data_IF_613409675623
#
_entry.id   IF_613409675623
#
_cell.length_a   1.000
_cell.length_b   1.000
_cell.length_c   1.000
_cell.angle_alpha   90.00
_cell.angle_beta   90.00
_cell.angle_gamma   90.00
#
_symmetry.space_group_name_H-M   'P 1'
#
loop_
_entity.id
_entity.type
_entity.pdbx_description
1 polymer ?
#
# COMPACT_ATOMS: atom_id res chain seq x y z
N UNK A 1 -8.11 30.55 -10.05
CA UNK A 1 -8.36 28.86 -10.48
C UNK A 1 -9.87 28.01 -9.73
N UNK A 2 -9.90 26.80 -10.17
CA UNK A 2 -10.80 25.98 -10.15
C UNK A 2 -10.90 25.91 -8.39
N UNK A 3 -11.23 25.59 -7.70
CA UNK A 3 -11.02 24.95 -6.24
C UNK A 3 -10.42 23.67 -6.13
N UNK A 4 -10.08 22.71 -7.14
CA UNK A 4 -9.50 21.79 -7.27
C UNK A 4 -8.11 21.63 -7.33
N UNK A 5 -7.33 22.67 -7.94
CA UNK A 5 -6.41 23.62 -8.15
C UNK A 5 -5.39 24.32 -7.26
N UNK A 6 -6.40 24.78 -6.29
CA UNK A 6 -5.99 26.06 -5.33
C UNK A 6 -4.82 25.83 -4.24
N UNK A 7 -4.36 24.13 -4.15
CA UNK A 7 -2.74 24.68 -3.47
C UNK A 7 -2.07 24.87 -4.54
N UNK A 8 -2.38 24.68 -5.38
CA UNK A 8 -0.95 25.27 -6.84
C UNK A 8 -0.76 26.81 -6.99
N UNK A 9 -1.29 27.39 -6.28
CA UNK A 9 -1.36 28.81 -5.74
C UNK A 9 -0.40 29.27 -4.70
N UNK A 10 0.18 28.23 -4.18
CA UNK A 10 1.33 28.20 -3.35
C UNK A 10 2.90 27.85 -4.15
N UNK A 11 3.94 28.44 -4.07
CA UNK A 11 4.66 28.44 -4.92
C UNK A 11 5.67 27.21 -4.56
N UNK A 12 6.02 27.00 -2.99
CA UNK A 12 6.44 25.83 -2.48
C UNK A 12 5.55 24.38 -2.35
N UNK A 13 4.25 24.04 -2.82
CA UNK A 13 3.33 23.36 -3.12
C UNK A 13 3.83 23.03 -4.71
N UNK A 14 3.64 23.33 -5.43
CA UNK A 14 4.29 23.40 -6.95
C UNK A 14 5.80 22.78 -6.96
N UNK A 15 6.55 23.00 -5.91
CA UNK A 15 7.86 22.42 -6.64
C UNK A 15 7.40 20.93 -5.58
N UNK A 16 7.04 20.76 -4.36
CA UNK A 16 6.47 19.34 -3.52
C UNK A 16 5.61 18.74 -4.89
N UNK A 17 4.86 19.24 -5.22
CA UNK A 17 4.18 18.18 -6.17
C UNK A 17 4.78 17.94 -7.47
N UNK A 18 5.29 18.83 -8.09
CA UNK A 18 6.01 18.37 -9.29
C UNK A 18 6.95 17.05 -8.86
N UNK A 19 8.15 17.59 -8.15
CA UNK A 19 8.98 16.94 -7.59
C UNK A 19 8.41 15.62 -6.93
N UNK A 20 7.50 15.05 -6.30
CA UNK A 20 6.68 13.83 -5.64
C UNK A 20 5.90 13.53 -6.92
N UNK A 21 5.92 13.88 -7.64
CA UNK A 21 4.89 13.25 -8.85
C UNK A 21 6.19 12.42 -9.76
N UNK A 22 7.11 13.00 -10.01
CA UNK A 22 8.46 12.40 -10.94
C UNK A 22 9.10 11.27 -9.95
N UNK A 23 9.17 11.80 -8.82
CA UNK A 23 9.89 11.13 -7.70
C UNK A 23 9.18 9.44 -7.54
N UNK A 24 7.57 9.59 -7.44
CA UNK A 24 6.91 8.56 -7.45
C UNK A 24 6.66 7.58 -8.41
N UNK A 25 6.59 8.67 -9.65
CA UNK A 25 6.88 7.68 -10.91
C UNK A 25 7.95 6.76 -11.42
N UNK A 26 9.00 7.50 -11.07
CA UNK A 26 10.33 6.74 -11.06
C UNK A 26 10.77 5.88 -10.35
N UNK A 27 9.70 5.53 -8.78
CA UNK A 27 9.93 4.68 -7.40
C UNK A 27 8.87 3.24 -8.04
N UNK A 28 8.05 3.56 -8.89
CA UNK A 28 6.97 2.34 -9.43
C UNK A 28 7.55 1.90 -10.91
N UNK A 29 8.72 2.43 -11.51
CA UNK A 29 9.65 2.28 -12.47
C UNK A 29 10.52 1.06 -11.97
N UNK A 30 11.44 2.07 -11.12
CA UNK A 30 12.42 0.99 -10.31
C UNK A 30 11.83 -0.29 -9.56
N UNK A 31 10.83 0.00 -8.80
CA UNK A 31 9.84 -1.66 -8.41
C UNK A 31 9.89 -2.47 -9.30
N UNK A 32 9.10 -2.02 -10.91
CA UNK A 32 8.51 -3.50 -11.78
C UNK A 32 10.87 -3.73 -12.50
N UNK A 33 11.10 -2.61 -12.94
CA UNK A 33 13.21 -3.16 -13.16
C UNK A 33 13.57 -4.04 -12.52
N UNK A 34 13.05 -3.84 -10.58
CA UNK A 34 14.30 -5.01 -9.61
C UNK A 34 13.27 -6.13 -9.62
N UNK A 35 11.96 -6.06 -9.97
CA UNK A 35 11.23 -7.46 -9.77
C UNK A 35 11.76 -7.94 -10.99
N UNK A 36 11.75 -7.15 -11.97
CA UNK A 36 12.07 -7.89 -13.05
C UNK A 36 13.60 -8.53 -13.56
N UNK A 37 14.53 -8.11 -12.80
CA UNK A 37 15.87 -8.34 -13.12
C UNK A 37 16.28 -9.67 -11.69
N UNK A 38 15.27 -9.31 -10.69
CA UNK A 38 15.43 -10.52 -10.18
C UNK A 38 14.75 -11.84 -10.08
N UNK A 39 13.67 -11.93 -10.67
CA UNK A 39 12.63 -12.94 -11.72
C UNK A 39 13.94 -13.71 -12.85
N UNK A 40 14.18 -12.91 -13.67
CA UNK A 40 14.72 -13.21 -14.75
C UNK A 40 16.21 -13.56 -15.07
N UNK A 41 16.74 -12.10 -14.53
CA UNK A 41 18.66 -12.57 -14.69
C UNK A 41 19.10 -13.12 -13.76
N UNK A 42 18.67 -12.92 -12.57
CA UNK A 42 19.53 -13.38 -10.84
C UNK A 42 19.04 -14.78 -10.10
N UNK A 43 17.78 -15.00 -10.95
CA UNK A 43 17.25 -16.43 -9.89
C UNK A 43 16.61 -17.18 -11.28
N UNK A 44 17.07 -17.35 -12.10
CA UNK A 44 16.05 -18.03 -12.85
C UNK A 44 14.41 -18.44 -12.95
N UNK A 45 13.95 -17.30 -12.03
CA UNK A 45 12.39 -18.07 -12.02
C UNK A 45 12.25 -17.99 -10.38
N UNK A 46 12.71 -17.30 -9.45
CA UNK A 46 12.62 -17.66 -8.20
C UNK A 46 11.80 -16.56 -7.52
N UNK A 47 10.87 -17.55 -7.25
CA UNK A 47 9.37 -16.47 -6.72
C UNK A 47 9.68 -16.18 -5.15
N UNK A 48 10.78 -16.90 -4.51
CA UNK A 48 11.22 -17.11 -2.92
C UNK A 48 11.65 -15.73 -3.18
N UNK A 49 13.23 -15.52 -4.26
CA UNK A 49 13.51 -14.44 -4.38
C UNK A 49 13.43 -13.09 -4.60
N UNK A 50 11.89 -13.33 -5.02
CA UNK A 50 10.57 -12.07 -4.74
C UNK A 50 10.30 -11.52 -3.56
N UNK A 51 9.97 -12.93 -2.72
CA UNK A 51 9.40 -12.46 -1.78
C UNK A 51 10.31 -12.09 -0.78
N UNK A 52 11.65 -12.61 -0.37
CA UNK A 52 12.48 -11.65 0.01
C UNK A 52 12.83 -10.09 -0.18
N UNK A 53 12.42 -9.87 -1.21
CA UNK A 53 13.35 -8.57 -1.76
C UNK A 53 11.98 -7.77 -1.04
N UNK A 54 11.30 -8.44 -0.99
CA UNK A 54 9.83 -7.07 -0.89
C UNK A 54 9.68 -7.45 0.81
N UNK A 55 9.97 -8.75 1.25
CA UNK A 55 9.84 -8.78 2.15
C UNK A 55 10.97 -7.77 3.52
N UNK A 56 11.77 -7.31 2.66
CA UNK A 56 13.46 -6.71 3.22
C UNK A 56 13.06 -5.16 3.03
N UNK A 57 12.13 -4.77 1.84
CA UNK A 57 11.88 -3.76 1.97
C UNK A 57 10.84 -3.13 2.55
N UNK A 58 9.89 -4.14 3.63
CA UNK A 58 9.03 -3.54 4.20
C UNK A 58 9.29 -3.90 5.55
N UNK A 59 10.65 -4.63 5.75
CA UNK A 59 11.11 -5.37 7.20
C UNK A 59 11.03 -3.96 8.37
N UNK A 60 11.87 -3.35 7.58
CA UNK A 60 12.28 -1.99 8.95
C UNK A 60 10.97 -0.99 9.17
N UNK A 61 10.01 -0.99 8.21
CA UNK A 61 9.07 0.06 8.26
C UNK A 61 8.20 -0.05 9.75
N UNK A 62 7.36 -1.08 10.30
CA UNK A 62 6.79 -1.86 11.74
C UNK A 62 7.53 -1.04 12.19
N UNK A 63 8.74 -1.89 12.94
CA UNK A 63 9.76 -1.60 13.92
C UNK A 63 10.45 0.47 13.69
N UNK A 64 10.29 0.61 12.63
CA UNK A 64 11.56 2.10 12.40
C UNK A 64 10.33 2.98 12.66
N UNK A 65 9.14 2.92 11.33
CA UNK A 65 8.21 4.33 11.66
C UNK A 65 7.79 5.06 12.86
N UNK A 66 7.72 4.65 14.10
CA UNK A 66 7.50 5.13 15.10
C UNK A 66 8.72 6.17 15.37
N UNK A 67 10.11 5.57 15.72
CA UNK A 67 10.94 6.48 15.48
C UNK A 67 10.94 7.67 14.79
N UNK A 68 10.78 7.66 13.15
CA UNK A 68 10.89 7.87 12.19
C UNK A 68 10.03 9.25 12.47
N UNK A 69 8.54 9.11 12.91
CA UNK A 69 7.71 9.60 13.29
C UNK A 69 7.71 10.60 14.39
N UNK A 70 8.83 9.93 15.85
CA UNK A 70 9.38 11.02 16.34
C UNK A 70 10.60 12.07 16.34
N UNK A 71 11.47 11.41 14.65
CA UNK A 71 11.78 12.33 14.66
C UNK A 71 11.64 13.88 13.69
N UNK A 72 10.35 13.31 13.05
CA UNK A 72 9.38 14.40 12.33
C UNK A 72 9.22 15.71 13.33
N UNK A 73 8.19 14.65 14.40
CA UNK A 73 7.84 15.28 15.58
C UNK A 73 9.10 17.04 16.20
N UNK A 74 10.60 16.48 15.68
CA UNK A 74 11.43 17.23 16.73
C UNK A 74 12.62 17.79 15.84
N UNK A 75 12.42 17.64 14.69
CA UNK A 75 13.52 18.28 13.59
C UNK A 75 12.98 18.58 12.53
N UNK A 76 13.33 19.19 11.99
CA UNK A 76 12.88 20.33 10.31
C UNK A 76 13.24 18.95 9.67
N UNK A 77 11.98 19.54 8.84
CA UNK A 77 10.87 18.12 7.97
C UNK A 77 11.55 18.26 7.06
N UNK A 78 11.59 19.20 6.49
CA UNK A 78 12.42 19.81 5.08
C UNK A 78 14.11 18.57 5.38
N UNK A 79 14.51 19.34 6.35
CA UNK A 79 16.07 18.76 6.48
C UNK A 79 15.96 17.27 6.19
N UNK A 80 14.96 16.50 7.31
CA UNK A 80 14.89 14.65 7.52
C UNK A 80 14.69 14.51 5.91
N UNK A 81 13.76 15.21 5.06
CA UNK A 81 13.71 15.22 3.86
C UNK A 81 14.61 14.87 2.78
N UNK A 82 15.61 16.10 2.85
CA UNK A 82 16.75 16.01 1.65
C UNK A 82 17.83 15.22 2.59
N UNK A 83 17.57 14.54 3.48
CA UNK A 83 18.59 13.54 3.89
C UNK A 83 18.31 12.36 3.19
N UNK A 84 16.78 11.84 3.80
CA UNK A 84 15.89 10.67 3.09
C UNK A 84 16.48 10.68 1.41
N UNK A 85 15.74 11.71 0.38
CA UNK A 85 16.18 11.76 -0.76
C UNK A 85 17.45 11.69 -0.93
N UNK A 86 18.44 12.07 -0.28
CA UNK A 86 19.67 11.96 -0.84
C UNK A 86 20.34 10.11 -0.82
N UNK A 87 19.87 9.89 0.54
CA UNK A 87 19.88 7.95 0.57
C UNK A 87 19.70 7.66 0.01
N UNK A 88 17.98 7.74 -0.43
CA UNK A 88 17.31 7.25 -2.06
C UNK A 88 17.97 7.60 -3.00
N UNK A 89 18.55 8.33 -3.62
CA UNK A 89 19.48 8.99 -4.68
C UNK A 89 20.67 7.79 -4.70
N UNK A 90 21.57 7.75 -3.78
CA UNK A 90 22.68 6.84 -3.42
C UNK A 90 22.02 5.54 -3.52
N UNK A 91 21.44 5.02 -2.98
CA UNK A 91 20.98 3.51 -3.27
C UNK A 91 19.73 3.35 -4.87
N UNK A 92 19.49 4.05 -5.29
CA UNK A 92 19.23 3.85 -6.97
C UNK A 92 20.22 4.13 -7.51
N UNK A 93 21.45 4.83 -7.34
CA UNK A 93 22.42 4.89 -8.27
C UNK A 93 23.21 3.78 -7.72
N UNK A 94 23.88 3.26 -6.56
CA UNK A 94 24.67 2.05 -6.23
C UNK A 94 23.55 0.67 -6.99
N UNK A 95 22.37 0.60 -7.06
CA UNK A 95 21.81 -0.24 -7.75
C UNK A 95 21.53 -0.15 -9.29
N UNK A 96 21.77 1.10 -9.72
CA UNK A 96 21.91 1.00 -11.43
C UNK A 96 23.49 0.72 -12.05
N UNK A 97 23.96 1.46 -10.70
CA UNK A 97 26.01 0.89 -11.12
C UNK A 97 26.08 -0.58 -11.46
N UNK A 98 26.00 -1.59 -10.23
CA UNK A 98 25.81 -2.70 -10.18
C UNK A 98 25.23 -3.24 -11.32
N UNK A 99 24.17 -3.26 -11.62
CA UNK A 99 23.85 -3.67 -12.79
C UNK A 99 24.04 -3.03 -14.36
N UNK A 100 24.85 -1.81 -14.76
CA UNK A 100 25.20 -1.24 -15.46
C UNK A 100 26.57 -2.11 -16.00
N UNK A 101 27.29 -2.10 -14.87
CA UNK A 101 28.66 -2.64 -14.59
C UNK A 101 28.40 -4.01 -14.76
N UNK A 102 27.38 -5.13 -14.80
CA UNK A 102 27.30 -6.55 -14.69
C UNK A 102 27.94 -7.17 -13.47
N UNK A 103 28.15 -6.69 -12.28
CA UNK A 103 28.52 -7.38 -11.16
C UNK A 103 27.43 -7.39 -10.33
N UNK A 104 26.05 -6.93 -10.54
CA UNK A 104 24.90 -7.54 -9.74
C UNK A 104 24.81 -9.00 -9.02
N UNK A 105 24.97 -8.90 -8.09
CA UNK A 105 24.38 -9.93 -7.50
C UNK A 105 22.78 -10.19 -6.46
N UNK A 106 22.61 -11.55 -6.58
CA UNK A 106 21.02 -10.78 -5.44
C UNK A 106 21.15 -10.66 -3.92
N UNK A 107 22.10 -10.85 -3.28
CA UNK A 107 22.52 -9.80 -1.72
C UNK A 107 23.21 -8.14 -2.62
N UNK A 108 23.16 -8.05 -2.83
CA UNK A 108 23.02 -6.91 -3.06
C UNK A 108 22.05 -6.12 -3.14
N UNK A 109 20.78 -6.57 -3.77
CA UNK A 109 19.57 -6.51 -3.93
C UNK A 109 18.75 -6.47 -2.66
N UNK A 110 19.29 -7.62 -2.37
CA UNK A 110 18.59 -7.53 -0.73
C UNK A 110 18.94 -6.56 -0.23
N UNK A 111 20.71 -6.27 -0.09
CA UNK A 111 20.81 -5.06 1.46
C UNK A 111 20.39 -3.80 0.94
N UNK A 112 20.02 -3.51 -0.60
CA UNK A 112 19.95 -2.07 -1.11
C UNK A 112 18.48 -2.31 -0.91
N UNK A 113 17.58 -3.63 -0.82
CA UNK A 113 15.86 -3.31 -0.32
C UNK A 113 15.76 -2.73 1.29
N UNK A 114 16.25 -4.11 2.07
CA UNK A 114 16.23 -3.17 3.18
C UNK A 114 16.95 -1.43 3.57
N UNK A 115 18.05 -1.57 3.02
CA UNK A 115 18.22 -0.02 3.06
C UNK A 115 17.17 1.25 2.85
N UNK A 116 16.78 0.35 1.64
CA UNK A 116 15.48 1.55 0.99
C UNK A 116 14.77 1.44 2.33
N UNK A 117 14.10 0.37 2.99
CA UNK A 117 13.50 0.17 3.75
C UNK A 117 13.27 1.02 4.81
N UNK A 118 14.82 1.27 5.44
CA UNK A 118 15.25 1.72 6.14
C UNK A 118 14.71 3.47 6.23
N UNK A 119 15.12 3.58 5.16
CA UNK A 119 14.73 4.79 4.77
C UNK A 119 13.28 5.51 4.49
N UNK A 120 12.77 4.96 4.31
CA UNK A 120 11.01 5.10 3.95
C UNK A 120 11.02 5.25 5.12
N UNK A 121 11.30 4.35 5.99
CA UNK A 121 10.33 4.68 7.54
C UNK A 121 10.37 5.85 8.25
N UNK A 122 11.48 6.44 7.81
CA UNK A 122 11.56 7.94 8.34
C UNK A 122 11.33 9.15 7.53
N UNK A 123 11.43 8.49 5.99
CA UNK A 123 10.78 9.52 4.97
C UNK A 123 9.12 9.39 4.82
N UNK A 124 8.43 8.46 5.03
CA UNK A 124 7.29 8.50 5.00
C UNK A 124 6.24 9.53 6.41
N UNK A 125 7.10 9.02 7.53
CA UNK A 125 6.20 9.96 7.97
C UNK A 125 6.72 11.77 8.02
N UNK A 126 7.96 12.10 7.66
CA UNK A 126 8.42 13.04 7.85
C UNK A 126 7.58 13.94 6.16
N UNK A 127 7.43 13.24 5.25
CA UNK A 127 6.88 13.51 4.06
C UNK A 127 5.13 14.19 4.42
N UNK A 128 4.40 13.40 5.40
CA UNK A 128 3.08 13.33 5.32
C UNK A 128 2.97 14.70 6.63
N UNK A 129 3.77 14.61 7.50
CA UNK A 129 3.82 15.85 8.33
C UNK A 129 4.22 17.19 7.88
N UNK A 130 4.86 17.18 6.33
CA UNK A 130 5.36 18.35 5.99
C UNK A 130 4.70 19.42 5.00
N UNK A 131 3.33 18.06 4.55
CA UNK A 131 2.51 18.60 3.50
C UNK A 131 1.72 20.00 4.50
N UNK A 132 1.02 19.58 6.01
CA UNK A 132 0.75 21.27 6.53
C UNK A 132 1.55 22.31 6.82
N UNK A 133 2.90 22.09 6.60
CA UNK A 133 4.23 23.36 6.90
C UNK A 133 4.29 24.07 5.62
N UNK A 134 3.61 23.25 4.78
CA UNK A 134 3.93 24.16 3.09
C UNK A 134 2.11 24.71 2.77
N UNK A 135 1.06 24.76 3.01
CA UNK A 135 -0.37 25.23 2.75
C UNK A 135 -0.86 25.77 4.00
N UNK A 136 -1.28 26.50 3.95
CA UNK A 136 -2.43 27.18 4.96
C UNK A 136 -3.63 26.18 5.25
N UNK A 137 -4.12 26.21 6.36
CA UNK A 137 -4.94 24.90 7.05
C UNK A 137 -6.25 25.00 6.08
N UNK A 138 -6.64 25.78 5.28
CA UNK A 138 -7.81 25.97 4.71
C UNK A 138 -7.62 25.36 3.42
N UNK A 139 -6.40 25.33 2.59
CA UNK A 139 -6.15 24.71 1.80
C UNK A 139 -5.61 22.94 2.19
N UNK A 140 -5.49 22.57 3.21
CA UNK A 140 -4.38 21.42 3.69
C UNK A 140 -5.67 20.22 2.88
N UNK A 141 -6.78 20.12 2.84
CA UNK A 141 -7.49 19.47 2.14
C UNK A 141 -7.37 18.94 0.43
N UNK A 142 -7.15 20.14 0.15
CA UNK A 142 -6.79 20.01 -1.52
C UNK A 142 -5.31 19.66 -1.79
N UNK A 143 -4.58 20.08 -1.37
CA UNK A 143 -2.91 19.56 -0.97
C UNK A 143 -2.71 17.80 -0.78
N UNK A 144 -3.56 17.32 0.39
CA UNK A 144 -3.66 15.68 0.66
C UNK A 144 -4.35 15.32 -0.67
N UNK A 145 -4.93 15.80 -0.95
CA UNK A 145 -6.28 15.41 -2.33
C UNK A 145 -5.34 15.27 -3.08
N UNK A 146 -4.82 16.32 -3.80
CA UNK A 146 -3.40 16.48 -4.72
C UNK A 146 -2.48 15.26 -5.08
N UNK A 147 -1.66 14.88 -3.49
CA UNK A 147 -0.65 13.87 -3.30
C UNK A 147 -1.45 13.14 -3.58
N UNK A 148 -3.09 12.50 -3.09
CA UNK A 148 -3.10 11.19 -3.05
C UNK A 148 -3.19 10.92 -4.83
N UNK A 149 -3.61 12.04 -5.65
CA UNK A 149 -3.80 12.44 -6.68
C UNK A 149 -2.76 11.66 -7.65
N UNK A 150 -1.46 12.17 -7.37
CA UNK A 150 -0.23 12.16 -7.78
C UNK A 150 0.21 10.83 -7.89
N UNK A 151 -0.09 10.46 -6.51
CA UNK A 151 0.65 9.06 -5.67
C UNK A 151 -0.01 7.61 -7.19
N UNK A 152 -1.72 7.81 -7.05
CA UNK A 152 -2.41 7.26 -7.73
C UNK A 152 -2.01 7.37 -9.41
N UNK A 153 -1.89 8.50 -9.85
CA UNK A 153 -1.30 8.76 -11.55
C UNK A 153 -0.15 7.99 -11.52
N UNK A 154 1.10 8.09 -10.65
CA UNK A 154 2.40 7.29 -10.78
C UNK A 154 1.93 5.95 -10.52
N UNK A 155 1.19 5.26 -10.02
CA UNK A 155 0.80 3.74 -9.68
C UNK A 155 0.01 3.31 -10.70
N UNK A 156 -0.56 4.11 -11.69
CA UNK A 156 -1.14 3.81 -12.92
C UNK A 156 -0.10 3.92 -14.29
N UNK A 157 0.53 4.90 -13.89
CA UNK A 157 1.23 4.91 -15.66
C UNK A 157 2.75 4.20 -15.42
N UNK A 158 3.28 4.23 -14.25
CA UNK A 158 4.70 3.95 -13.88
C UNK A 158 5.03 2.25 -13.93
N UNK A 159 4.31 1.61 -13.66
CA UNK A 159 4.21 -0.15 -14.20
C UNK A 159 4.45 -0.57 -15.74
N UNK A 160 3.59 0.30 -16.60
CA UNK A 160 3.27 0.35 -17.98
C UNK A 160 4.39 1.02 -18.70
N UNK A 161 5.10 2.08 -17.90
CA UNK A 161 5.85 2.75 -18.53
C UNK A 161 7.16 2.14 -18.43
N UNK A 162 7.52 1.40 -17.53
CA UNK A 162 8.57 0.14 -16.91
C UNK A 162 8.29 -0.72 -18.01
N UNK A 163 7.61 -1.53 -18.01
CA UNK A 163 7.83 -2.80 -19.08
C UNK A 163 7.73 -2.25 -20.03
N UNK A 164 7.28 -0.78 -20.58
CA UNK A 164 7.57 -0.66 -22.62
C UNK A 164 8.93 -0.25 -22.96
N UNK A 165 9.24 -0.06 -21.31
CA UNK A 165 11.29 0.75 -21.36
C UNK A 165 11.99 -0.39 -21.49
N UNK A 166 11.73 -1.22 -20.61
CA UNK A 166 12.61 -2.49 -20.40
C UNK A 166 12.29 -3.28 -21.40
N UNK A 167 10.69 -3.13 -22.12
CA UNK A 167 10.53 -3.99 -23.85
C UNK A 167 11.45 -3.61 -24.64
N UNK A 168 11.84 -2.50 -24.53
CA UNK A 168 12.02 -1.40 -26.01
C UNK A 168 13.60 -1.30 -25.61
N UNK A 169 14.15 -1.64 -24.75
CA UNK A 169 15.53 -1.88 -24.28
C UNK A 169 16.47 -3.52 -24.35
N UNK A 170 15.16 -4.32 -25.04
CA UNK A 170 15.68 -5.84 -24.87
C UNK A 170 15.78 -6.51 -23.59
N UNK A 171 15.31 -6.34 -22.55
CA UNK A 171 15.22 -6.93 -21.71
C UNK A 171 15.82 -6.14 -20.80
N UNK A 172 16.74 -4.69 -20.91
CA UNK A 172 17.75 -4.32 -19.68
C UNK A 172 17.12 -3.10 -19.01
N UNK A 173 17.26 -3.55 -18.02
CA UNK A 173 16.42 -2.72 -16.51
C UNK A 173 17.63 -1.92 -16.42
N UNK A 174 18.84 -1.70 -16.63
CA UNK A 174 19.35 -0.37 -16.27
C UNK A 174 18.78 0.83 -16.89
N UNK A 175 18.51 1.28 -18.14
CA UNK A 175 18.17 2.62 -18.74
C UNK A 175 16.71 2.94 -17.74
N UNK A 176 15.70 1.62 -16.88
CA UNK A 176 14.63 1.78 -16.04
C UNK A 176 15.03 2.54 -14.81
N UNK A 177 16.20 1.84 -14.13
CA UNK A 177 17.06 1.78 -12.94
C UNK A 177 18.05 3.34 -13.28
N UNK A 178 18.32 3.56 -14.31
CA UNK A 178 18.65 5.64 -14.41
C UNK A 178 17.93 6.46 -13.94
N UNK A 179 17.14 6.42 -14.78
CA UNK A 179 15.62 7.06 -14.71
C UNK A 179 14.85 6.80 -13.47
N UNK A 180 14.89 6.09 -11.97
CA UNK A 180 14.66 6.23 -11.04
C UNK A 180 15.38 7.10 -10.22
N UNK A 181 16.85 6.81 -10.32
CA UNK A 181 18.27 7.36 -9.70
C UNK A 181 17.95 9.08 -10.20
N UNK A 182 17.74 9.06 -11.48
CA UNK A 182 17.52 10.88 -11.86
C UNK A 182 16.09 11.42 -11.33
N UNK A 183 15.05 10.89 -10.96
CA UNK A 183 14.36 11.05 -10.03
C UNK A 183 14.06 11.64 -8.91
N UNK A 184 14.87 10.91 -8.13
CA UNK A 184 15.46 11.67 -6.79
C UNK A 184 16.19 12.85 -7.02
N UNK A 185 16.96 13.31 -8.02
CA UNK A 185 16.87 14.93 -8.34
C UNK A 185 16.12 15.82 -8.28
N UNK A 186 15.04 15.12 -9.23
CA UNK A 186 13.72 15.92 -9.24
C UNK A 186 13.10 16.66 -8.05
N UNK A 187 13.30 15.92 -7.12
CA UNK A 187 12.61 15.34 -5.58
C UNK A 187 13.51 16.16 -4.51
N UNK A 188 14.69 15.91 -4.91
CA UNK A 188 16.14 17.07 -3.89
C UNK A 188 15.71 18.67 -4.64
N UNK A 189 16.11 18.47 -5.65
CA UNK A 189 16.33 19.92 -6.53
C UNK A 189 14.60 20.67 -5.68
N UNK A 190 13.58 20.05 -6.03
CA UNK A 190 12.55 20.95 -5.60
C UNK A 190 12.09 21.31 -4.17
N UNK A 191 13.05 19.94 -3.05
CA UNK A 191 13.14 20.80 -1.51
C UNK A 191 14.18 21.92 -1.46
N UNK A 192 15.09 21.99 -2.41
CA UNK A 192 15.77 22.84 -2.47
C UNK A 192 15.90 24.44 -2.70
N UNK A 193 14.88 24.35 -3.83
CA UNK A 193 14.37 25.61 -4.43
C UNK A 193 13.30 26.25 -3.47
N UNK A 194 12.42 25.15 -2.58
CA UNK A 194 11.71 25.88 -1.29
C UNK A 194 12.19 27.32 -0.83
N UNK A 195 11.43 28.28 -0.27
CA UNK A 195 11.51 29.14 0.30
C UNK A 195 11.46 28.53 1.57
N UNK A 196 12.01 28.85 2.63
CA UNK A 196 12.01 28.36 4.17
C UNK A 196 10.94 29.15 4.75
N UNK A 197 11.52 30.21 4.40
CA UNK A 197 10.74 31.82 4.64
C UNK A 197 9.30 31.34 4.69
N UNK A 198 8.63 30.96 3.90
CA UNK A 198 7.06 31.16 3.32
C UNK A 198 6.50 29.74 3.92
N UNK A 199 7.23 29.01 5.03
CA UNK A 199 6.83 27.56 5.16
C UNK A 199 6.14 28.09 6.85
N UNK A 200 5.48 27.31 7.38
CA UNK A 200 4.70 27.51 8.71
C UNK A 200 5.05 26.16 9.24
N UNK A 201 5.58 26.40 10.35
CA UNK A 201 6.47 25.36 11.21
C UNK A 201 5.82 24.16 12.11
N UNK A 202 5.05 23.78 12.38
CA UNK A 202 4.09 23.01 12.90
C UNK A 202 4.87 23.10 14.47
N UNK A 203 3.78 23.17 15.43
CA UNK A 203 4.24 23.37 16.64
C UNK A 203 5.11 22.08 17.91
N UNK A 204 6.37 21.63 17.91
CA UNK A 204 6.60 20.78 18.33
C UNK A 204 5.91 20.02 19.60
N UNK A 205 5.57 18.87 19.23
CA UNK A 205 4.89 17.81 20.26
C UNK A 205 5.45 17.66 21.37
N UNK A 206 4.63 17.71 22.29
CA UNK A 206 5.35 17.94 23.44
C UNK A 206 5.39 16.90 24.58
N UNK A 207 4.57 15.60 24.29
CA UNK A 207 4.20 14.43 25.10
C UNK A 207 4.18 12.81 24.34
N UNK A 208 5.74 12.18 24.12
CA UNK A 208 5.34 10.32 23.95
C UNK A 208 3.67 9.94 24.66
N UNK A 209 3.25 9.25 24.16
CA UNK A 209 2.20 8.57 24.42
C UNK A 209 2.31 7.63 24.74
N UNK A 210 2.24 6.70 26.54
CA UNK A 210 2.71 4.91 26.16
C UNK A 210 1.83 4.34 25.06
N UNK A 211 2.56 3.20 24.34
CA UNK A 211 2.02 2.84 23.33
C UNK A 211 1.18 1.72 24.33
N UNK A 212 1.00 0.93 25.08
CA UNK A 212 1.18 -0.27 26.13
C UNK A 212 -0.47 0.00 26.30
N UNK A 213 -0.93 1.08 26.72
CA UNK A 213 -2.52 1.45 27.10
C UNK A 213 -3.20 1.34 25.40
N UNK A 214 -2.45 1.21 24.23
CA UNK A 214 -3.45 1.31 23.17
C UNK A 214 -3.91 -0.65 22.46
N UNK A 215 -2.76 -1.05 23.17
CA UNK A 215 -3.32 -2.51 23.18
C UNK A 215 -3.58 -3.06 24.17
N UNK A 216 -4.06 -2.59 24.93
CA UNK A 216 -5.33 -2.87 26.14
C UNK A 216 -6.22 -2.67 25.58
N UNK A 217 -6.28 -1.42 25.03
CA UNK A 217 -7.96 -0.86 24.48
C UNK A 217 -8.13 -1.51 23.05
N UNK A 218 -7.43 -2.25 22.17
CA UNK A 218 -7.53 -2.88 21.25
C UNK A 218 -8.43 -3.89 21.30
N UNK A 219 -7.57 -4.90 22.55
CA UNK A 219 -7.82 -5.98 23.23
C UNK A 219 -9.53 -5.87 23.62
N UNK A 220 -9.90 -4.87 24.52
CA UNK A 220 -11.37 -4.78 24.61
C UNK A 220 -12.03 -4.43 23.69
N UNK A 221 -11.89 -4.37 22.47
CA UNK A 221 -12.97 -3.88 21.43
C UNK A 221 -13.11 -4.92 20.23
N UNK A 222 -13.88 -5.68 20.41
CA UNK A 222 -13.65 -7.55 19.61
C UNK A 222 -14.24 -6.60 18.09
N UNK A 223 -14.63 -5.44 17.79
CA UNK A 223 -15.27 -4.71 16.51
C UNK A 223 -13.45 -4.58 15.87
N UNK A 224 -12.77 -3.56 16.41
CA UNK A 224 -11.68 -3.40 16.41
C UNK A 224 -10.19 -4.57 15.79
N UNK A 225 -10.33 -5.64 16.47
CA UNK A 225 -9.80 -6.85 16.48
C UNK A 225 -10.59 -7.77 15.07
N UNK A 226 -11.24 -7.44 14.81
CA UNK A 226 -12.12 -8.10 13.59
C UNK A 226 -11.56 -7.56 12.51
N UNK A 227 -11.22 -5.92 12.81
CA UNK A 227 -10.97 -5.25 11.47
C UNK A 227 -9.67 -5.02 11.13
N UNK A 228 -8.76 -5.57 12.35
CA UNK A 228 -7.55 -5.74 12.48
C UNK A 228 -6.77 -7.17 11.73
N UNK A 229 -7.95 -8.20 12.18
CA UNK A 229 -7.90 -9.69 11.22
C UNK A 229 -8.09 -9.50 9.84
N UNK A 230 -9.16 -8.78 9.35
CA UNK A 230 -9.18 -8.56 8.60
C UNK A 230 -8.09 -8.12 7.66
N UNK A 231 -7.28 -7.11 7.67
CA UNK A 231 -5.98 -5.84 7.32
C UNK A 231 -4.77 -6.95 7.53
N UNK A 232 -4.61 -8.03 8.56
CA UNK A 232 -3.51 -8.72 8.67
C UNK A 232 -3.50 -9.90 7.32
N UNK A 233 -4.39 -10.24 7.48
CA UNK A 233 -5.15 -11.78 6.08
C UNK A 233 -4.94 -10.83 5.24
N UNK A 234 -5.32 -10.12 4.68
CA UNK A 234 -5.01 -9.43 3.17
C UNK A 234 -3.86 -8.63 3.49
N UNK A 235 -3.27 -8.06 4.35
CA UNK A 235 -2.01 -7.76 3.79
C UNK A 235 -0.41 -8.88 3.75
N UNK A 236 -1.08 -10.21 4.78
CA UNK A 236 -0.02 -11.02 4.29
C UNK A 236 -0.43 -11.64 3.48
N UNK A 237 -1.50 -12.03 2.94
CA UNK A 237 -1.85 -12.88 1.51
C UNK A 237 -2.17 -12.68 0.72
N UNK A 238 -3.17 -11.31 0.47
CA UNK A 238 -3.63 -10.95 -0.19
C UNK A 238 -3.05 -10.00 -0.99
N UNK A 239 -2.17 -9.07 -1.15
CA UNK A 239 -1.60 -7.98 -1.18
C UNK A 239 -0.38 -8.46 -2.07
N UNK A 240 0.38 -9.35 -2.37
CA UNK A 240 1.44 -10.01 -2.89
C UNK A 240 1.33 -9.59 -4.49
N UNK A 241 0.56 -8.62 -4.88
CA UNK A 241 0.43 -9.04 -6.61
C UNK A 241 1.65 -9.06 -7.31
N UNK A 242 2.91 -7.79 -6.83
CA UNK A 242 3.60 -8.10 -7.59
C UNK A 242 4.55 -9.61 -7.76
N UNK A 243 4.29 -10.29 -6.84
CA UNK A 243 4.99 -11.94 -7.05
C UNK A 243 3.96 -12.64 -8.01
N UNK A 244 2.18 -12.21 -7.40
CA UNK A 244 1.70 -12.85 -8.80
C UNK A 244 1.84 -12.61 -10.00
N UNK A 245 1.70 -10.96 -9.98
CA UNK A 245 1.63 -10.93 -11.79
C UNK A 245 3.22 -11.28 -12.02
N UNK A 246 4.06 -11.01 -11.57
CA UNK A 246 5.69 -11.36 -12.49
C UNK A 246 5.23 -12.75 -12.96
N UNK A 247 5.42 -13.92 -11.40
CA UNK A 247 5.13 -15.47 -11.74
C UNK A 247 4.40 -15.68 -12.91
N UNK A 248 2.91 -14.95 -12.86
CA UNK A 248 2.00 -15.42 -13.80
C UNK A 248 2.66 -14.74 -15.27
N UNK A 249 2.92 -13.83 -14.99
CA UNK A 249 3.42 -13.31 -16.34
C UNK A 249 4.60 -14.54 -17.25
N UNK A 250 6.01 -14.55 -16.61
CA UNK A 250 6.41 -15.09 -16.48
C UNK A 250 6.25 -16.50 -17.35
N UNK A 251 6.24 -17.34 -16.21
CA UNK A 251 5.83 -19.01 -16.22
C UNK A 251 4.85 -19.56 -16.58
N UNK A 252 3.61 -18.80 -16.45
CA UNK A 252 2.51 -19.37 -16.90
C UNK A 252 2.33 -19.09 -17.96
N UNK A 253 2.22 -17.82 -18.41
CA UNK A 253 1.50 -17.07 -19.76
C UNK A 253 2.80 -16.94 -20.91
N UNK A 254 4.40 -17.13 -20.71
CA UNK A 254 5.57 -16.90 -21.41
C UNK A 254 5.68 -15.71 -21.93
N UNK A 255 5.04 -14.30 -20.46
CA UNK A 255 5.17 -12.64 -21.78
C UNK A 255 6.23 -12.20 -20.97
N UNK A 256 6.34 -11.21 -21.71
CA UNK A 256 7.82 -10.30 -21.27
C UNK A 256 7.91 -9.61 -20.84
N UNK A 257 8.73 -8.51 -20.16
CA UNK A 257 8.58 -7.18 -19.12
C UNK A 257 7.71 -6.31 -19.94
N UNK A 258 7.28 -5.99 -21.00
CA UNK A 258 5.80 -5.48 -21.13
C UNK A 258 4.33 -5.79 -20.69
N UNK A 259 4.34 -6.76 -21.03
CA UNK A 259 3.12 -7.15 -20.46
C UNK A 259 2.67 -7.44 -18.76
N UNK A 260 4.01 -7.56 -18.22
CA UNK A 260 4.05 -7.40 -16.58
C UNK A 260 3.67 -6.22 -16.43
N UNK A 261 4.16 -5.44 -16.84
CA UNK A 261 4.26 -3.43 -16.28
C UNK A 261 2.58 -3.37 -16.75
N UNK A 262 2.12 -3.73 -17.79
CA UNK A 262 0.73 -3.67 -18.50
C UNK A 262 -0.34 -4.46 -17.07
N UNK A 263 -0.14 -5.45 -16.42
CA UNK A 263 -0.80 -6.32 -15.55
C UNK A 263 -0.71 -5.18 -14.12
N UNK A 264 0.10 -4.53 -14.20
CA UNK A 264 0.88 -3.51 -13.06
C UNK A 264 -0.38 -2.34 -13.20
N UNK A 265 -0.75 -2.04 -14.54
CA UNK A 265 -1.31 -1.01 -14.55
C UNK A 265 -2.69 -1.14 -14.90
N UNK A 266 -3.05 -2.31 -15.23
CA UNK A 266 -4.53 -2.86 -15.69
C UNK A 266 -5.26 -2.87 -13.65
N UNK A 267 -4.58 -3.56 -12.63
CA UNK A 267 -4.87 -3.66 -11.25
C UNK A 267 -4.63 -2.03 -10.85
N UNK A 268 -3.99 -1.40 -11.44
CA UNK A 268 -4.14 0.45 -10.48
C UNK A 268 -5.26 0.97 -11.40
N UNK A 269 -6.08 0.50 -12.55
CA UNK A 269 -7.07 1.15 -12.77
C UNK A 269 -8.46 0.52 -12.12
N UNK A 270 -8.15 -0.81 -11.83
CA UNK A 270 -8.94 -1.24 -10.34
C UNK A 270 -9.18 -0.35 -9.13
N UNK A 271 -7.72 -0.46 -8.52
CA UNK A 271 -7.64 0.32 -7.74
C UNK A 271 -8.41 1.72 -7.72
N UNK A 272 -8.10 2.39 -8.54
CA UNK A 272 -8.33 4.02 -8.87
C UNK A 272 -9.59 3.71 -8.99
N UNK A 273 -10.74 3.23 -8.93
CA UNK A 273 -12.02 3.10 -10.19
C UNK A 273 -12.62 2.56 -7.96
N UNK A 274 -11.99 1.72 -7.00
CA UNK A 274 -12.25 1.41 -5.90
C UNK A 274 -12.17 2.67 -4.79
N UNK A 275 -10.95 4.01 -5.03
CA UNK A 275 -10.82 4.74 -4.15
C UNK A 275 -12.27 5.97 -4.66
N UNK A 276 -12.12 5.94 -5.20
CA UNK A 276 -13.47 6.74 -6.29
C UNK A 276 -14.57 6.36 -5.48
N UNK A 277 -14.98 4.98 -5.48
CA UNK A 277 -16.39 4.05 -4.96
C UNK A 277 -16.26 4.55 -3.05
N UNK A 278 -15.47 4.24 -3.37
CA UNK A 278 -15.07 4.41 -1.28
C UNK A 278 -15.28 6.17 -0.79
N UNK A 279 -14.72 6.91 -1.43
CA UNK A 279 -14.73 8.38 -1.50
C UNK A 279 -16.20 9.01 -1.55
N UNK A 280 -17.19 8.09 -2.14
CA UNK A 280 -18.59 8.59 -2.01
C UNK A 280 -19.03 7.91 -0.69
N UNK A 281 -18.75 6.98 -0.55
CA UNK A 281 -19.60 5.81 0.94
C UNK A 281 -19.14 7.45 1.93
N UNK A 282 -20.57 7.78 3.04
CA UNK A 282 -20.31 8.85 4.14
C UNK A 282 -20.20 7.27 5.49
N UNK A 283 -20.34 6.29 5.93
CA UNK A 283 -19.71 5.26 6.60
C UNK A 283 -19.18 4.15 6.60
N UNK A 284 -18.27 3.73 6.54
CA UNK A 284 -17.84 2.47 6.09
C UNK A 284 -18.57 1.11 7.32
N UNK A 285 -19.10 -0.18 6.43
CA UNK A 285 -19.49 -1.00 7.36
C UNK A 285 -19.17 -2.30 7.29
N UNK A 286 -19.09 -2.82 8.26
CA UNK A 286 -18.31 -4.19 8.32
C UNK A 286 -18.93 -5.17 7.08
N UNK A 287 -20.15 -4.80 7.18
CA UNK A 287 -20.68 -6.08 5.54
C UNK A 287 -20.26 -5.78 4.68
N UNK A 288 -19.83 -4.14 4.15
CA UNK A 288 -19.22 -3.89 3.20
C UNK A 288 -17.44 -4.00 3.00
N UNK A 289 -17.37 -4.63 3.60
CA UNK A 289 -15.78 -4.39 4.11
C UNK A 289 -15.90 -6.17 4.01
N UNK A 290 -16.80 -6.75 4.31
CA UNK A 290 -16.44 -8.52 4.56
C UNK A 290 -16.97 -8.95 3.11
N UNK A 291 -17.82 -8.17 2.66
CA UNK A 291 -18.36 -8.46 0.68
C UNK A 291 -17.41 -8.13 -0.07
N UNK A 292 -16.51 -6.87 0.03
CA UNK A 292 -15.87 -6.64 -0.39
C UNK A 292 -14.59 -7.58 -0.23
N UNK A 293 -14.29 -8.01 0.77
CA UNK A 293 -12.61 -9.07 0.82
C UNK A 293 -13.26 -10.11 0.07
N UNK A 294 -14.77 -10.64 0.86
CA UNK A 294 -15.09 -12.23 -0.09
C UNK A 294 -15.00 -11.91 -1.69
N UNK A 295 -15.53 -10.55 -2.23
CA UNK A 295 -15.07 -10.51 -3.90
C UNK A 295 -14.09 -10.09 -4.12
N UNK A 296 -13.03 -9.85 -3.34
CA UNK A 296 -11.46 -9.90 -3.37
C UNK A 296 -11.09 -11.40 -3.82
N UNK A 297 -11.05 -12.12 -2.83
CA UNK A 297 -11.23 -13.67 -2.59
C UNK A 297 -11.38 -14.24 -4.02
N UNK A 298 -12.84 -14.10 -4.22
CA UNK A 298 -12.92 -14.58 -5.37
C UNK A 298 -12.40 -14.34 -6.78
N UNK A 299 -12.27 -13.19 -6.89
CA UNK A 299 -11.27 -12.19 -8.08
C UNK A 299 -10.22 -13.00 -8.00
N UNK A 300 -9.49 -13.22 -6.79
CA UNK A 300 -8.09 -13.57 -6.99
C UNK A 300 -8.11 -14.95 -7.31
N UNK A 301 -9.32 -15.49 -6.82
CA UNK A 301 -9.33 -17.57 -7.03
C UNK A 301 -9.45 -17.49 -8.82
N UNK A 302 -10.77 -16.50 -9.17
CA UNK A 302 -10.86 -16.54 -10.10
C UNK A 302 -9.55 -16.27 -11.24
N UNK A 303 -8.96 -15.54 -10.85
CA UNK A 303 -7.54 -15.29 -11.65
C UNK A 303 -6.70 -16.28 -11.78
N UNK A 304 -6.29 -17.24 -10.39
CA UNK A 304 -5.68 -18.76 -10.67
C UNK A 304 -5.89 -19.35 -11.90
N UNK A 305 -7.05 -19.50 -12.30
CA UNK A 305 -7.91 -20.45 -13.10
C UNK A 305 -7.58 -19.62 -14.45
N UNK A 306 -7.18 -18.48 -14.27
CA UNK A 306 -7.39 -17.86 -15.77
C UNK A 306 -6.74 -18.93 -16.99
N UNK A 307 -7.55 -18.99 -18.18
CA UNK A 307 -7.21 -19.94 -19.27
C UNK A 307 -5.63 -19.10 -20.12
N UNK A 308 -5.93 -17.73 -20.03
CA UNK A 308 -4.83 -16.66 -20.62
C UNK A 308 -4.41 -15.24 -20.17
N UNK A 309 -3.96 -14.87 -20.54
CA UNK A 309 -2.94 -13.83 -20.05
C UNK A 309 -4.11 -12.59 -20.05
N UNK A 310 -5.23 -12.54 -21.25
CA UNK A 310 -6.30 -11.47 -21.72
C UNK A 310 -7.32 -11.50 -20.22
N UNK A 311 -7.62 -12.91 -20.16
CA UNK A 311 -8.41 -13.28 -18.70
C UNK A 311 -8.26 -13.25 -17.46
N UNK A 312 -6.65 -13.75 -17.10
CA UNK A 312 -5.68 -13.11 -15.80
C UNK A 312 -6.47 -11.52 -15.57
N UNK A 313 -5.55 -10.61 -16.57
CA UNK A 313 -5.37 -9.26 -16.46
C UNK A 313 -6.94 -8.31 -16.35
N UNK A 314 -7.86 -9.19 -17.14
CA UNK A 314 -9.29 -8.45 -16.57
C UNK A 314 -9.61 -8.73 -15.27
N UNK A 315 -9.25 -9.74 -14.87
CA UNK A 315 -9.64 -10.13 -13.06
C UNK A 315 -9.13 -9.41 -12.26
N UNK A 316 -8.00 -8.65 -12.80
CA UNK A 316 -7.11 -8.15 -12.13
C UNK A 316 -7.69 -6.40 -11.73
N UNK A 317 -8.80 -6.32 -12.64
CA UNK A 317 -9.22 -5.14 -12.23
C UNK A 317 -10.42 -4.84 -11.10
N UNK A 318 -11.08 -6.22 -10.78
CA UNK A 318 -12.05 -6.01 -9.33
C UNK A 318 -11.48 -6.77 -8.61
N UNK A 319 -10.43 -7.13 -8.54
CA UNK A 319 -8.94 -7.27 -7.18
C UNK A 319 -8.47 -6.52 -6.76
N UNK A 320 -7.74 -5.28 -7.83
CA UNK A 320 -7.45 -3.92 -7.41
C UNK A 320 -9.11 -3.06 -6.80
N UNK A 321 -9.91 -2.96 -7.47
CA UNK A 321 -11.44 -2.50 -7.00
C UNK A 321 -11.39 -3.12 -5.48
N UNK A 322 -11.56 -4.18 -5.37
CA UNK A 322 -11.69 -4.53 -3.78
C UNK A 322 -11.10 -4.33 -3.15
N UNK A 323 -10.05 -4.62 -3.20
CA UNK A 323 -8.96 -4.86 -2.04
C UNK A 323 -8.73 -3.61 -1.77
N UNK A 324 -8.30 -1.86 -2.50
CA UNK A 324 -8.68 -1.11 -1.88
C UNK A 324 -10.20 -0.30 -1.37
N UNK A 325 -11.00 -1.13 -1.98
CA UNK A 325 -12.15 -0.77 -1.03
C UNK A 325 -12.48 -1.46 0.46
N UNK A 326 -11.41 -2.58 0.60
CA UNK A 326 -11.62 -2.90 1.94
C UNK A 326 -10.50 -2.56 2.65
N UNK A 327 -9.27 -1.88 2.09
CA UNK A 327 -7.93 -1.08 3.05
C UNK A 327 -8.80 0.32 3.35
N UNK A 328 -9.28 0.89 2.35
CA UNK A 328 -10.13 2.43 2.68
C UNK A 328 -11.05 2.44 4.04
N UNK A 329 -12.11 1.16 3.28
CA UNK A 329 -13.15 1.18 4.15
C UNK A 329 -12.53 0.86 5.80
N UNK A 330 -11.70 -0.54 5.71
CA UNK A 330 -11.24 -0.52 7.33
C UNK A 330 -10.77 0.02 8.08
N UNK A 331 -9.83 0.89 7.42
CA UNK A 331 -8.98 2.47 7.67
C UNK A 331 -9.99 3.56 8.80
N UNK A 332 -11.05 3.77 7.40
CA UNK A 332 -12.19 4.29 7.81
C UNK A 332 -13.14 4.19 9.09
N UNK A 333 -13.52 2.36 9.08
CA UNK A 333 -13.96 2.01 10.15
C UNK A 333 -13.39 2.07 11.67
N UNK A 334 -11.83 1.77 11.39
CA UNK A 334 -11.09 1.36 12.77
C UNK A 334 -11.25 2.91 13.48
N UNK A 335 -11.15 4.30 12.51
CA UNK A 335 -10.51 5.26 12.99
C UNK A 335 -11.73 5.63 13.71
N UNK A 336 -13.29 5.37 13.07
CA UNK A 336 -14.42 5.56 14.09
C UNK A 336 -14.75 5.16 15.22
N UNK A 337 -14.71 3.97 15.34
CA UNK A 337 -14.71 2.75 16.27
C UNK A 337 -14.20 3.29 17.49
N UNK A 338 -13.15 4.00 17.22
CA UNK A 338 -11.69 4.41 18.06
C UNK A 338 -12.17 5.46 18.68
N UNK A 339 -11.70 5.75 20.33
CA UNK A 339 -12.34 6.68 21.02
C UNK A 339 -11.22 7.96 20.64
N UNK A 340 -11.35 9.18 21.09
CA UNK A 340 -10.60 10.35 20.30
C UNK A 340 -9.70 10.24 21.33
N UNK A 341 -9.41 10.01 22.53
CA UNK A 341 -8.13 9.32 23.08
C UNK A 341 -7.12 8.47 22.98
N UNK A 342 -7.68 7.36 22.41
CA UNK A 342 -6.93 6.40 21.78
C UNK A 342 -6.69 6.36 20.41
N UNK A 343 -7.53 7.03 19.39
CA UNK A 343 -7.66 6.72 18.24
C UNK A 343 -5.97 6.67 17.53
N UNK A 344 -5.03 7.74 17.96
CA UNK A 344 -3.45 7.75 17.25
C UNK A 344 -3.28 6.25 17.67
N UNK A 345 -2.96 5.74 18.88
CA UNK A 345 -2.70 4.50 19.25
C UNK A 345 -2.99 3.62 18.42
N UNK A 346 -4.10 3.04 18.32
CA UNK A 346 -4.94 2.21 17.35
C UNK A 346 -4.21 3.04 15.99
N UNK A 347 -4.37 3.65 15.35
CA UNK A 347 -3.91 3.88 14.18
C UNK A 347 -2.66 3.48 14.04
N UNK A 348 -1.89 3.86 14.88
CA UNK A 348 -0.39 3.42 14.65
C UNK A 348 -0.44 1.63 14.54
N UNK A 349 -1.37 0.97 15.57
CA UNK A 349 -1.72 -0.67 16.12
C UNK A 349 -1.86 -0.78 14.32
N UNK A 350 -3.19 0.00 13.69
CA UNK A 350 -3.21 -0.97 12.57
C UNK A 350 -2.54 -0.56 11.35
N UNK A 351 -1.34 0.83 11.26
CA UNK A 351 -0.51 0.77 10.67
C UNK A 351 0.93 -0.70 10.45
N UNK A 352 1.04 -0.59 11.54
CA UNK A 352 1.93 -1.97 12.15
C UNK A 352 1.80 -3.05 11.70
N UNK A 353 0.21 -3.30 12.28
CA UNK A 353 -0.61 -4.40 11.90
C UNK A 353 -0.20 -4.75 9.72
N UNK A 354 -0.87 -3.65 9.55
CA UNK A 354 -0.92 -3.77 7.79
C UNK A 354 0.28 -4.07 7.22
N UNK A 355 1.41 -2.79 7.39
CA UNK A 355 2.82 -3.09 7.01
C UNK A 355 3.28 -4.31 7.45
N UNK A 356 3.23 -4.90 8.79
CA UNK A 356 3.94 -6.21 8.92
C UNK A 356 3.60 -7.36 8.24
N UNK A 357 2.10 -7.07 7.93
CA UNK A 357 2.04 -8.43 7.09
C UNK A 357 2.46 -8.79 5.90
N UNK A 358 2.89 -7.70 5.49
CA UNK A 358 3.93 -8.01 4.07
C UNK A 358 5.08 -8.40 3.92
N UNK A 359 5.92 -8.04 5.19
CA UNK A 359 7.14 -8.77 5.39
C UNK A 359 7.36 -10.13 6.14
N UNK A 360 6.19 -11.06 6.48
CA UNK A 360 5.83 -11.62 6.84
C UNK A 360 5.06 -13.17 6.09
N UNK A 361 4.31 -12.32 4.95
CA UNK A 361 3.47 -13.02 3.70
C UNK A 361 4.30 -13.15 2.29
N UNK A 362 4.67 -12.16 2.13
CA UNK A 362 6.06 -11.91 0.77
C UNK A 362 6.81 -13.51 0.44
N UNK A 363 8.24 -13.89 1.71
CA UNK A 363 8.56 -15.05 1.42
C UNK A 363 7.72 -16.24 1.54
N UNK A 364 6.70 -16.22 2.12
CA UNK A 364 5.36 -17.37 2.35
C UNK A 364 4.93 -17.62 1.26
N UNK A 365 4.23 -16.53 0.45
CA UNK A 365 3.75 -16.96 -0.93
C UNK A 365 4.94 -17.18 -2.16
N UNK A 366 5.90 -16.42 -1.93
CA UNK A 366 6.99 -16.42 -2.78
C UNK A 366 7.55 -18.08 -2.75
N UNK A 367 7.43 -18.36 -2.07
CA UNK A 367 8.38 -20.16 -0.89
C UNK A 367 6.94 -21.04 -2.07
N UNK A 368 5.95 -20.67 -1.97
CA UNK A 368 4.89 -21.28 -2.01
C UNK A 368 4.59 -21.40 -3.65
N UNK A 369 5.08 -20.47 -4.43
CA UNK A 369 5.38 -19.77 -5.73
C UNK A 369 6.01 -20.84 -6.40
N UNK A 370 7.23 -21.14 -5.88
CA UNK A 370 8.32 -22.10 -6.56
C UNK A 370 7.93 -23.16 -5.83
N UNK A 371 7.15 -23.76 -4.84
CA UNK A 371 7.23 -25.24 -4.90
C UNK A 371 5.75 -25.78 -5.43
N UNK A 372 4.50 -24.83 -5.26
CA UNK A 372 3.38 -25.66 -5.62
C UNK A 372 2.97 -24.63 -7.00
N UNK A 373 4.05 -23.91 -7.75
CA UNK A 373 3.81 -23.02 -9.04
C UNK A 373 2.77 -21.63 -8.95
N UNK A 374 2.99 -20.76 -9.73
CA UNK A 374 2.33 -19.78 -9.26
C UNK A 374 0.71 -18.97 -9.26
N UNK A 375 0.00 -20.35 -10.27
CA UNK A 375 -1.47 -20.21 -9.87
C UNK A 375 -2.18 -21.15 -8.77
N UNK A 376 -1.49 -21.91 -8.07
CA UNK A 376 -1.97 -22.44 -6.74
C UNK A 376 -1.71 -21.48 -5.67
N UNK A 377 -0.46 -20.55 -5.89
CA UNK A 377 -0.05 -19.33 -4.56
C UNK A 377 -1.14 -18.65 -4.82
N UNK A 378 -1.74 -18.36 -5.85
CA UNK A 378 -3.06 -17.38 -6.22
C UNK A 378 -4.31 -17.81 -5.23
N UNK A 379 -4.88 -19.16 -5.59
CA UNK A 379 -5.65 -20.24 -5.03
C UNK A 379 -5.47 -20.12 -3.87
N UNK A 380 -4.07 -20.40 -3.31
CA UNK A 380 -3.83 -20.38 -1.04
C UNK A 380 -3.97 -18.54 -0.84
N UNK A 381 -3.86 -17.69 -1.90
CA UNK A 381 -3.80 -16.39 -1.09
C UNK A 381 -5.17 -15.70 -1.34
N UNK A 382 -5.63 -15.93 -2.17
CA UNK A 382 -7.69 -16.01 -1.83
C UNK A 382 -8.44 -16.89 -1.17
N UNK A 383 -7.84 -17.83 -0.93
CA UNK A 383 -8.45 -19.43 -0.14
C UNK A 383 -8.59 -18.46 1.30
N UNK A 384 -6.75 -17.99 1.97
CA UNK A 384 -6.97 -17.76 3.12
C UNK A 384 -7.67 -16.64 3.29
N UNK A 385 -7.77 -15.37 2.63
CA UNK A 385 -9.16 -14.36 2.67
C UNK A 385 -9.75 -14.81 2.50
N UNK A 386 -10.63 -15.92 2.15
CA UNK A 386 -12.03 -16.52 1.96
C UNK A 386 -12.34 -17.11 3.17
N UNK A 387 -11.30 -17.64 3.88
CA UNK A 387 -11.24 -18.38 4.81
C UNK A 387 -11.78 -17.29 6.07
N UNK A 388 -11.34 -16.64 5.93
CA UNK A 388 -11.24 -15.08 6.96
C UNK A 388 -12.72 -14.68 7.03
N UNK A 389 -13.11 -14.79 5.85
CA UNK A 389 -14.35 -14.23 5.79
C UNK A 389 -15.34 -14.84 6.23
N UNK A 390 -15.56 -16.16 6.35
CA UNK A 390 -16.10 -17.26 6.86
C UNK A 390 -15.71 -17.90 8.18
N UNK A 391 -14.62 -17.68 8.67
CA UNK A 391 -14.43 -17.74 9.84
C UNK A 391 -15.06 -16.22 10.96
N UNK A 392 -15.11 -15.16 10.26
CA UNK A 392 -15.99 -13.88 10.77
C UNK A 392 -17.35 -14.13 11.00
N UNK A 393 -17.73 -14.54 9.89
CA UNK A 393 -19.29 -14.48 9.80
C UNK A 393 -19.54 -16.14 10.70
N UNK A 394 -18.87 -17.01 10.94
CA UNK A 394 -18.65 -17.98 11.82
C UNK A 394 -19.11 -17.67 13.43
N UNK A 395 -17.99 -17.02 13.40
CA UNK A 395 -17.76 -15.78 14.69
C UNK A 395 -18.69 -15.22 15.29
N UNK A 396 -19.67 -14.20 14.66
CA UNK A 396 -20.55 -14.21 14.63
C UNK A 396 -21.99 -14.37 14.98
N UNK A 397 -22.35 -15.69 14.15
CA UNK A 397 -22.90 -16.84 14.36
C UNK A 397 -23.11 -17.33 15.39
N UNK A 398 -22.25 -17.56 16.26
CA UNK A 398 -22.00 -18.15 17.26
C UNK A 398 -22.50 -17.25 18.88
N UNK A 399 -21.74 -16.01 18.01
CA UNK A 399 -21.89 -14.92 19.76
C UNK A 399 -23.78 -14.47 19.66
N UNK A 400 -24.53 -15.22 18.77
CA UNK A 400 -25.85 -14.65 18.67
C UNK A 400 -25.76 -13.33 17.63
N UNK A 401 -25.38 -12.81 17.48
CA UNK A 401 -25.07 -11.69 16.49
C UNK A 401 -25.66 -11.90 14.95
N UNK A 402 -26.81 -11.53 14.83
CA UNK A 402 -27.73 -11.49 13.32
C UNK A 402 -27.15 -10.47 12.59
N UNK A 403 -26.70 -10.88 11.20
CA UNK A 403 -26.48 -10.01 10.15
C UNK A 403 -28.49 -9.75 9.40
N UNK A 404 -28.82 -8.58 9.77
CA UNK A 404 -30.07 -8.10 9.25
C UNK A 404 -29.96 -8.10 8.37
N UNK A 405 -30.34 -8.42 6.91
CA UNK A 405 -30.47 -8.02 5.32
C UNK A 405 -31.77 -7.55 5.69
N UNK A 406 -31.81 -5.83 5.67
CA UNK A 406 -33.25 -5.15 5.70
C UNK A 406 -32.31 -4.51 4.00
N UNK A 407 -33.94 -5.33 3.19
CA UNK A 407 -34.01 -5.05 1.94
C UNK A 407 -35.44 -3.71 1.78
N UNK A 408 -34.83 -2.71 1.61
CA UNK A 408 -35.84 -1.88 1.26
C UNK A 408 -36.75 -1.53 0.32
N UNK A 409 -38.27 -1.91 0.36
CA UNK A 409 -38.79 -2.21 -1.18
C UNK A 409 -39.15 -0.56 -2.14
N UNK A 410 -38.41 0.11 -1.64
CA UNK A 410 -38.17 1.42 -2.32
C UNK A 410 -37.14 1.99 -3.36
N UNK A 411 -36.25 0.84 -2.67
CA UNK A 411 -34.66 1.78 -3.59
C UNK A 411 -33.53 0.85 -3.31
N UNK A 412 -32.84 0.13 -3.87
CA UNK A 412 -32.05 -0.79 -3.69
C UNK A 412 -30.75 -0.03 -2.52
N UNK A 413 -31.18 0.71 -1.48
CA UNK A 413 -30.42 0.91 -0.45
C UNK A 413 -30.40 0.02 0.57
N UNK A 414 -29.11 -0.97 0.60
CA UNK A 414 -29.30 -1.79 1.97
C UNK A 414 -28.69 -0.92 3.01
N UNK A 415 -29.72 -1.11 4.29
CA UNK A 415 -29.14 -0.23 5.09
C UNK A 415 -29.06 -1.66 6.33
N UNK A 416 -27.92 -1.82 6.83
CA UNK A 416 -27.88 -2.74 7.98
C UNK A 416 -27.51 -1.91 8.99
N UNK A 417 -28.48 -1.64 9.89
CA UNK A 417 -28.27 -1.78 11.30
C UNK A 417 -27.85 -2.14 12.03
N UNK A 418 -27.08 -2.23 12.90
CA UNK A 418 -26.26 -2.86 13.95
C UNK A 418 -27.20 -2.78 15.26
N UNK A 419 -28.16 -3.68 15.45
CA UNK A 419 -28.81 -3.69 17.42
C UNK A 419 -27.81 -4.78 17.67
N UNK A 420 -27.51 -4.60 18.50
CA UNK A 420 -26.81 -5.40 19.49
C UNK A 420 -28.29 -5.41 20.18
N UNK A 421 -29.09 -6.50 20.63
CA UNK A 421 -30.39 -6.73 21.57
C UNK A 421 -29.48 -7.78 22.75
N UNK A 422 -28.60 -6.78 23.66
CA UNK A 422 -28.25 -7.28 24.63
C UNK A 422 -29.49 -8.21 25.10
N UNK A 423 -29.52 -9.45 25.34
CA UNK A 423 -30.50 -10.09 26.46
C UNK A 423 -30.94 -9.47 27.74
N UNK A 424 -31.58 -8.86 27.51
CA UNK A 424 -32.05 -8.24 29.16
C UNK A 424 -32.76 -9.51 29.63
N UNK A 425 -32.44 -10.91 29.63
CA UNK A 425 -32.95 -11.62 30.78
C UNK A 425 -31.89 -12.39 31.40
N UNK A 426 -30.61 -11.26 31.45
CA UNK A 426 -29.94 -11.56 33.21
C UNK A 426 -29.96 -10.61 34.62
N UNK A 427 -30.70 -9.91 34.59
CA UNK A 427 -31.20 -9.13 35.36
C UNK A 427 -32.29 -9.38 36.42
N UNK A 428 -32.53 -10.08 36.99
CA UNK A 428 -33.91 -11.07 37.38
C UNK A 428 -33.70 -12.37 38.39
N UNK A 429 -32.50 -12.59 39.23
CA UNK A 429 -32.52 -13.20 40.57
C UNK A 429 -31.66 -12.72 41.23
#
# INVERSE_FOLDING_TARGET
>A
MSRTFESFEVRNYRYFFAGALVSNVGAWIYRIAQDWLVLTELTAGSSTALGVVTALQFLAIPFLAPYGGGVADRFDKRKILLISQAFLMMNAVAMWLLVFTGVVQLWHIYALAFAQGVVIAFDNPARQAFVPEIVSQERLSNAVGLNSTSFNAARLIGPGAAGFMIAAFHDDVAPALLINALSFVGMFAALLMMKTDELHPSPRAAKKGATRGGFRYVRSKPDIVVLLVIVFMLGTFGLNFQIFNATMATEVFGKGSGEYGILGTIMAIGTLAGALAAARRRRPRLRTILLALMAFSLSTIAAGFAPNFATFALLLVPAGFFSLTVMTSANAAVQLASDPLFRGRVMAIYMAIFLGGTPLGAPIIGLLGDVIGPRSTLLVGGGLNLITVIGILVYFHTKGMRIRLRISKYLPRVHAEWTVQANEKMVGM
#
